data_IF_055758042660
#
_entry.id   IF_055758042660
#
_cell.length_a   1.000
_cell.length_b   1.000
_cell.length_c   1.000
_cell.angle_alpha   90.00
_cell.angle_beta   90.00
_cell.angle_gamma   90.00
#
_symmetry.space_group_name_H-M   'P 1'
#
loop_
_entity.id
_entity.type
_entity.pdbx_description
1 polymer ?
#
# COMPACT_ATOMS: atom_id res chain seq x y z
N UNK A 1 -0.46 -20.43 -7.36
CA UNK A 1 -0.58 -20.27 -5.98
C UNK A 1 -1.11 -20.85 -5.65
N UNK A 2 -0.37 -22.48 -4.99
CA UNK A 2 -1.39 -23.17 -4.42
C UNK A 2 -1.75 -22.77 -2.80
N UNK A 3 -2.97 -21.48 -2.83
CA UNK A 3 -4.08 -22.13 -1.78
C UNK A 3 -4.23 -23.48 -1.36
N UNK A 4 -4.20 -23.18 0.32
CA UNK A 4 -4.58 -24.63 1.02
C UNK A 4 -6.32 -25.04 0.77
N UNK A 5 -6.46 -25.14 -0.96
CA UNK A 5 -7.85 -26.04 -1.47
C UNK A 5 -8.30 -27.33 -1.48
N UNK A 6 -7.20 -27.74 -0.23
CA UNK A 6 -7.27 -29.42 0.20
C UNK A 6 -6.89 -29.63 1.66
N UNK A 7 -7.54 -28.88 2.43
CA UNK A 7 -7.68 -29.45 3.97
C UNK A 7 -9.26 -29.10 4.72
N UNK A 8 -10.70 -29.45 3.72
CA UNK A 8 -11.25 -29.79 4.17
C UNK A 8 -11.25 -30.91 5.14
N UNK A 9 -11.67 -31.07 6.33
CA UNK A 9 -11.59 -31.87 7.56
C UNK A 9 -10.22 -32.11 8.59
N UNK A 10 -9.27 -30.69 8.25
CA UNK A 10 -8.44 -31.08 9.49
C UNK A 10 -8.81 -30.15 10.76
N UNK A 11 -8.99 -30.71 11.58
CA UNK A 11 -9.51 -29.84 12.86
C UNK A 11 -8.64 -29.53 13.82
N UNK A 12 -7.78 -28.49 13.13
CA UNK A 12 -7.20 -27.74 14.30
C UNK A 12 -6.46 -26.20 13.85
N UNK A 13 -5.83 -25.48 14.59
CA UNK A 13 -5.15 -24.19 14.37
C UNK A 13 -4.34 -24.74 13.27
N UNK A 14 -4.44 -24.66 11.78
CA UNK A 14 -3.70 -24.07 11.07
C UNK A 14 -2.96 -23.15 10.66
N UNK A 15 -1.81 -23.00 11.56
CA UNK A 15 -0.62 -22.48 11.51
C UNK A 15 -0.01 -22.10 10.07
N UNK A 16 0.11 -20.37 9.97
CA UNK A 16 1.29 -20.55 8.65
C UNK A 16 1.93 -21.33 8.62
N UNK A 17 2.58 -22.19 6.94
CA UNK A 17 3.29 -23.42 6.77
C UNK A 17 5.07 -22.27 6.81
N UNK A 18 4.71 -20.28 6.41
CA UNK A 18 5.87 -20.07 6.33
C UNK A 18 6.32 -19.65 8.23
N UNK A 19 5.80 -20.24 8.81
CA UNK A 19 6.56 -20.04 10.25
C UNK A 19 5.82 -18.74 10.96
N UNK A 20 5.10 -18.41 10.36
CA UNK A 20 4.28 -17.34 11.31
C UNK A 20 3.08 -17.43 12.30
N UNK A 21 3.25 -16.67 13.22
CA UNK A 21 2.40 -17.20 14.65
C UNK A 21 0.78 -16.37 14.43
N UNK A 22 0.28 -16.20 13.13
CA UNK A 22 -1.08 -16.33 12.71
C UNK A 22 -1.25 -17.73 12.03
N UNK A 23 -2.58 -17.83 11.93
CA UNK A 23 -3.51 -19.33 11.37
C UNK A 23 -3.14 -18.84 9.45
N UNK A 24 -3.01 -19.35 9.00
CA UNK A 24 -2.99 -19.42 7.50
C UNK A 24 -4.33 -19.40 6.75
N UNK A 25 -5.07 -18.10 6.86
CA UNK A 25 -5.91 -17.99 6.29
C UNK A 25 -5.60 -17.22 4.47
N UNK A 26 -6.51 -17.07 3.79
CA UNK A 26 -6.23 -15.76 2.64
C UNK A 26 -5.90 -15.30 2.80
N UNK A 27 -6.28 -13.95 3.80
CA UNK A 27 -5.92 -13.05 4.30
C UNK A 27 -4.54 -12.57 4.89
N UNK A 28 -4.20 -13.69 5.82
CA UNK A 28 -3.10 -13.62 5.68
C UNK A 28 -1.97 -13.97 5.10
N UNK A 29 -2.21 -14.80 4.01
CA UNK A 29 -1.30 -15.24 3.02
C UNK A 29 -1.26 -13.87 1.97
N UNK A 30 -2.05 -13.57 1.32
CA UNK A 30 -2.31 -12.04 0.40
C UNK A 30 -1.52 -10.80 1.09
N UNK A 31 -1.82 -10.87 1.98
CA UNK A 31 -1.72 -9.30 2.83
C UNK A 31 -0.70 -9.18 4.07
N UNK A 32 -0.37 -10.29 4.30
CA UNK A 32 0.83 -9.90 6.04
C UNK A 32 1.97 -10.98 5.55
N UNK A 33 1.77 -12.32 5.08
CA UNK A 33 2.70 -13.12 5.19
C UNK A 33 3.94 -13.09 4.49
N UNK A 34 5.19 -12.98 5.10
CA UNK A 34 6.56 -12.20 4.37
C UNK A 34 7.09 -14.00 3.73
N UNK A 35 5.95 -14.76 3.34
CA UNK A 35 6.47 -15.90 2.13
C UNK A 35 6.29 -15.02 0.69
N UNK A 36 5.66 -13.98 0.31
CA UNK A 36 4.90 -13.46 -0.76
C UNK A 36 5.12 -12.04 -0.58
N UNK A 37 5.86 -11.68 -0.01
CA UNK A 37 6.36 -10.15 0.58
C UNK A 37 6.51 -9.30 -1.40
N UNK A 38 7.41 -10.18 -1.97
CA UNK A 38 7.34 -9.83 -3.48
C UNK A 38 6.17 -9.97 -4.30
N UNK A 39 5.31 -10.84 -4.03
CA UNK A 39 4.20 -10.71 -4.18
C UNK A 39 2.84 -9.24 -3.69
N UNK A 40 3.05 -8.93 -2.80
CA UNK A 40 2.73 -8.02 -2.18
C UNK A 40 3.36 -6.31 -3.10
N UNK A 41 4.59 -6.45 -3.72
CA UNK A 41 5.11 -5.11 -4.03
C UNK A 41 4.87 -5.29 -4.86
N UNK A 42 4.81 -6.59 -6.07
CA UNK A 42 4.67 -6.26 -7.07
C UNK A 42 3.28 -5.97 -7.37
N UNK A 43 2.04 -6.22 -6.48
CA UNK A 43 0.76 -5.53 -6.66
C UNK A 43 0.48 -3.98 -6.02
N UNK A 44 1.34 -4.02 -5.23
CA UNK A 44 1.40 -1.86 -4.78
C UNK A 44 2.05 -1.49 -6.36
N UNK A 45 3.18 -2.06 -7.02
CA UNK A 45 4.00 -1.02 -7.99
C UNK A 45 3.06 -1.06 -9.41
N UNK A 46 1.70 -2.51 -9.77
CA UNK A 46 0.86 -2.15 -10.61
C UNK A 46 -0.08 -1.54 -10.45
N UNK A 47 -0.49 -1.24 -9.15
CA UNK A 47 -1.40 -0.19 -8.87
C UNK A 47 -0.79 1.20 -9.18
N UNK A 48 0.13 1.76 -8.92
CA UNK A 48 0.96 2.88 -8.49
C UNK A 48 1.32 3.49 -10.36
N UNK A 49 2.01 1.94 -11.08
CA UNK A 49 1.95 2.79 -12.01
C UNK A 49 0.71 2.52 -12.99
N UNK A 50 -0.53 1.92 -13.06
CA UNK A 50 -1.88 2.19 -12.91
C UNK A 50 -2.12 3.48 -13.19
N UNK A 51 -2.55 3.97 -11.81
CA UNK A 51 -2.84 5.56 -11.69
C UNK A 51 -1.99 6.56 -12.14
N UNK A 52 -0.26 6.39 -12.55
CA UNK A 52 0.45 6.77 -12.93
C UNK A 52 0.07 7.63 -14.31
N UNK A 53 -0.31 6.17 -15.33
CA UNK A 53 -0.79 6.18 -16.37
C UNK A 53 -1.97 6.65 -16.74
N UNK A 54 -2.70 6.89 -16.18
CA UNK A 54 -4.44 7.40 -15.94
C UNK A 54 -4.18 8.99 -15.51
N UNK A 55 -3.17 9.56 -14.64
CA UNK A 55 -3.12 11.27 -14.31
C UNK A 55 -2.50 11.69 -15.18
N UNK A 56 -1.05 11.13 -15.75
CA UNK A 56 -0.86 11.59 -17.17
C UNK A 56 -1.29 11.31 -18.61
N UNK A 57 -2.42 10.87 -18.52
CA UNK A 57 -3.31 10.58 -19.62
C UNK A 57 -4.52 12.26 -19.84
N UNK A 58 -4.56 12.52 -18.47
CA UNK A 58 -5.64 13.39 -17.97
C UNK A 58 -4.63 14.80 -17.63
N UNK A 59 -3.24 15.17 -18.40
CA UNK A 59 -2.51 16.11 -18.54
C UNK A 59 -1.73 16.50 -16.97
N UNK A 60 -2.06 15.82 -15.88
CA UNK A 60 -1.02 15.94 -14.89
C UNK A 60 0.34 15.71 -14.74
N UNK A 61 1.12 16.39 -14.14
CA UNK A 61 2.22 16.34 -14.10
C UNK A 61 2.42 15.58 -12.75
N UNK A 62 3.67 14.16 -13.17
CA UNK A 62 3.40 13.10 -11.87
C UNK A 62 4.53 12.82 -11.96
N UNK A 63 5.09 12.80 -10.52
CA UNK A 63 6.14 12.55 -9.84
C UNK A 63 6.03 11.20 -9.26
N UNK A 64 6.98 10.59 -9.20
CA UNK A 64 7.11 9.03 -8.42
C UNK A 64 8.93 9.29 -7.71
N UNK A 65 8.90 8.58 -6.49
CA UNK A 65 10.23 8.17 -5.80
C UNK A 65 10.60 9.64 -5.57
N UNK A 66 9.32 10.58 -4.80
CA UNK A 66 10.07 12.14 -4.55
C UNK A 66 10.30 11.47 -2.86
N UNK A 67 11.16 12.07 -2.72
CA UNK A 67 11.83 12.87 -1.24
C UNK A 67 10.61 13.70 -1.01
N UNK A 68 10.14 13.64 0.63
CA UNK A 68 9.63 15.16 1.30
C UNK A 68 10.38 15.08 2.72
N UNK A 69 11.41 15.99 2.62
CA UNK A 69 12.29 16.18 3.94
C UNK A 69 13.76 16.19 3.27
N UNK A 70 14.44 16.45 4.26
CA UNK A 70 16.09 16.74 4.04
C UNK A 70 16.01 16.12 5.36
N UNK A 71 15.98 15.14 5.60
CA UNK A 71 16.88 14.51 7.27
C UNK A 71 15.98 13.30 7.56
N UNK A 72 16.55 13.08 9.20
CA UNK A 72 15.63 11.90 9.92
C UNK A 72 13.75 12.44 9.57
N UNK A 73 13.25 11.14 9.59
CA UNK A 73 11.06 11.59 9.32
C UNK A 73 11.00 12.26 7.64
N UNK A 74 12.21 11.98 6.94
CA UNK A 74 11.82 12.02 5.22
C UNK A 74 10.44 11.12 4.89
N UNK A 75 9.59 11.51 4.06
CA UNK A 75 8.51 10.52 3.53
C UNK A 75 9.01 10.51 2.15
N UNK A 76 8.03 8.92 1.76
CA UNK A 76 8.80 8.71 0.29
C UNK A 76 7.20 8.18 0.08
N UNK A 77 6.22 9.12 -0.49
CA UNK A 77 5.10 9.30 -1.02
C UNK A 77 5.24 8.38 -1.82
N UNK A 78 4.56 7.41 -2.93
CA UNK A 78 4.33 6.68 -4.34
C UNK A 78 4.55 7.56 -5.42
N UNK A 79 3.59 8.59 -4.99
CA UNK A 79 3.04 9.61 -6.61
C UNK A 79 2.74 10.83 -5.38
N UNK A 80 3.47 12.39 -6.32
CA UNK A 80 2.92 13.44 -6.29
C UNK A 80 2.63 13.43 -7.60
N UNK A 81 1.02 14.15 -7.48
CA UNK A 81 0.49 14.72 -8.79
C UNK A 81 0.12 16.18 -8.84
N UNK A 82 0.75 17.01 -9.57
CA UNK A 82 0.01 18.52 -9.85
C UNK A 82 -0.76 19.09 -11.17
N UNK A 83 -1.34 19.92 -11.16
CA UNK A 83 -2.09 20.22 -12.23
C UNK A 83 -2.62 21.46 -11.55
N UNK A 84 -2.46 22.63 -12.51
CA UNK A 84 -3.55 23.91 -11.96
C UNK A 84 -2.84 24.66 -10.81
N UNK A 85 -2.10 24.54 -10.46
CA UNK A 85 -1.31 25.28 -9.30
C UNK A 85 -1.53 24.43 -8.07
N UNK A 86 -2.31 23.30 -7.89
CA UNK A 86 -2.78 22.50 -7.43
C UNK A 86 -1.69 20.73 -6.85
N UNK A 87 -1.13 20.44 -6.00
CA UNK A 87 -0.56 19.23 -5.70
C UNK A 87 -0.89 18.35 -4.54
N UNK A 88 -0.97 17.23 -5.04
CA UNK A 88 -1.50 16.45 -4.27
C UNK A 88 -0.39 15.05 -4.06
N UNK A 89 -0.44 14.34 -2.85
CA UNK A 89 0.49 13.39 -1.81
C UNK A 89 -0.31 12.02 -2.43
N UNK A 90 0.01 11.24 -2.76
CA UNK A 90 -0.60 10.20 -3.29
C UNK A 90 -0.21 8.76 -2.43
N UNK A 91 -0.16 8.26 -1.69
CA UNK A 91 0.41 6.79 -0.95
C UNK A 91 -0.74 5.39 -1.21
N UNK A 92 -0.44 4.88 -1.82
CA UNK A 92 -1.21 3.43 -2.38
C UNK A 92 -1.09 2.67 -1.24
N UNK A 93 -2.77 2.14 -1.24
CA UNK A 93 -2.52 0.47 -0.24
C UNK A 93 -3.63 -0.34 -0.58
N UNK A 94 -3.23 -1.25 -0.83
CA UNK A 94 -4.28 -2.89 -0.74
C UNK A 94 -4.29 -3.28 0.87
N UNK A 95 -5.61 -2.74 1.07
CA UNK A 95 -6.18 -3.71 2.46
C UNK A 95 -7.10 -4.88 2.29
N UNK A 96 -6.89 -5.33 3.60
CA UNK A 96 -7.99 -6.46 3.75
C UNK A 96 -9.14 -5.42 4.43
N UNK A 97 -10.67 -6.23 3.85
CA UNK A 97 -11.69 -5.51 4.60
C UNK A 97 -12.41 -5.55 5.91
N UNK A 98 -10.89 -6.33 7.45
CA UNK A 98 -11.36 -6.36 8.08
C UNK A 98 -11.44 -5.04 8.97
N UNK A 99 -10.98 -4.20 8.50
CA UNK A 99 -10.75 -2.93 8.90
C UNK A 99 -11.77 -1.38 8.31
N UNK A 100 -12.68 -0.55 8.52
CA UNK A 100 -13.24 0.36 7.84
C UNK A 100 -11.92 1.27 6.73
N UNK A 101 -12.54 0.89 5.67
CA UNK A 101 -11.14 1.75 4.54
C UNK A 101 -11.13 3.45 5.24
N UNK A 102 -12.46 4.25 5.57
CA UNK A 102 -11.87 5.28 5.90
C UNK A 102 -11.16 5.69 6.81
N UNK A 103 -11.38 4.63 7.71
CA UNK A 103 -10.48 5.00 9.30
C UNK A 103 -8.51 4.91 8.61
N UNK A 104 -8.63 3.72 7.68
CA UNK A 104 -7.17 3.35 7.59
C UNK A 104 -7.29 4.59 6.07
N UNK A 105 -7.49 4.88 5.61
CA UNK A 105 -7.63 6.07 4.45
C UNK A 105 -7.16 7.42 5.70
N UNK A 106 -7.57 8.26 6.90
CA UNK A 106 -7.65 8.99 7.59
C UNK A 106 -6.21 8.69 8.32
N UNK A 107 -6.09 7.47 8.58
CA UNK A 107 -4.18 7.29 9.51
C UNK A 107 -3.33 7.82 8.44
N UNK A 108 -3.17 7.19 7.16
CA UNK A 108 -2.73 7.61 5.95
C UNK A 108 -2.19 9.36 5.61
N UNK A 109 -3.59 9.48 5.96
CA UNK A 109 -3.56 10.87 5.61
C UNK A 109 -3.53 12.19 6.54
N UNK A 110 -3.04 11.33 8.16
CA UNK A 110 -2.97 12.00 9.50
C UNK A 110 -1.43 11.99 9.46
N UNK A 111 -0.77 10.98 8.80
CA UNK A 111 0.70 10.48 8.82
C UNK A 111 1.53 11.50 7.78
N UNK A 112 0.92 12.02 6.68
CA UNK A 112 1.68 13.09 5.63
C UNK A 112 0.92 14.31 6.19
N UNK A 113 0.06 14.85 7.00
CA UNK A 113 -0.07 16.05 7.79
C UNK A 113 0.91 16.28 8.17
N UNK A 114 1.79 16.36 8.12
CA UNK A 114 3.46 17.19 8.84
C UNK A 114 3.86 18.59 7.97
N UNK A 115 3.73 19.50 8.64
CA UNK A 115 3.94 21.17 8.07
C UNK A 115 5.18 21.15 7.31
N UNK A 116 6.42 20.49 7.15
CA UNK A 116 7.13 20.15 5.80
C UNK A 116 6.46 19.71 4.53
N UNK A 117 5.41 19.08 4.61
CA UNK A 117 5.17 18.58 3.79
C UNK A 117 3.95 19.49 3.46
N UNK A 118 3.27 20.07 3.79
CA UNK A 118 2.51 20.46 3.60
C UNK A 118 2.67 22.53 2.73
N UNK A 119 4.02 22.73 3.21
CA UNK A 119 4.72 23.93 2.32
C UNK A 119 5.16 23.61 0.82
N UNK A 120 5.48 22.50 1.09
CA UNK A 120 6.00 22.25 -0.17
C UNK A 120 4.98 21.81 -1.89
N UNK A 121 4.29 21.50 -1.41
CA UNK A 121 2.92 20.86 -2.24
C UNK A 121 2.11 21.71 -2.49
#
# INVERSE_FOLDING_TARGET
MRTSRGRRGRTGALWCRAGCAYAETQAHIIQTCPRIRGGRILRHHALVRFLRGSFRRRRYKVHTEVWLGRGPGSLRPDLIIVKEGNAWVLDVQVVSPSRPLDVIAKEKADYYRIPSVVERV
#
